data_IF_338864679139
#
_entry.id   IF_338864679139
#
_cell.length_a   1.000
_cell.length_b   1.000
_cell.length_c   1.000
_cell.angle_alpha   90.00
_cell.angle_beta   90.00
_cell.angle_gamma   90.00
#
_symmetry.space_group_name_H-M   'P 1'
#
loop_
_entity.id
_entity.type
_entity.pdbx_description
1 polymer ?
#
# COMPACT_ATOMS: atom_id res chain seq x y z
N UNK A 1 -1.52 9.11 -15.58
CA UNK A 1 -2.47 8.18 -15.53
C UNK A 1 -2.58 7.54 -16.37
N UNK A 2 -2.12 7.85 -17.96
CA UNK A 2 -2.44 7.48 -19.08
C UNK A 2 -3.85 7.12 -19.87
N UNK A 3 -4.60 8.18 -19.24
CA UNK A 3 -5.90 8.97 -19.32
C UNK A 3 -5.47 10.72 -20.20
N UNK A 4 -5.27 11.11 -19.93
CA UNK A 4 -4.98 12.33 -19.81
C UNK A 4 -3.93 13.02 -19.96
N UNK A 5 -3.83 14.33 -21.36
CA UNK A 5 -2.32 14.38 -21.14
C UNK A 5 -1.76 14.94 -19.98
N UNK A 6 -0.39 14.59 -20.21
CA UNK A 6 0.69 14.97 -19.08
C UNK A 6 0.79 16.64 -18.76
N UNK A 7 0.32 17.19 -17.65
CA UNK A 7 0.66 18.39 -18.13
C UNK A 7 0.71 19.14 -16.53
N UNK A 8 1.50 20.67 -16.17
CA UNK A 8 1.57 20.68 -15.12
C UNK A 8 0.28 21.40 -14.31
N UNK A 9 -0.77 21.84 -14.88
CA UNK A 9 -1.90 22.12 -14.66
C UNK A 9 -2.60 21.18 -14.23
N UNK A 10 -2.58 19.50 -14.17
CA UNK A 10 -3.12 18.88 -13.83
C UNK A 10 -2.45 18.04 -13.04
N UNK A 11 -1.44 18.71 -12.34
CA UNK A 11 -0.66 17.62 -11.39
C UNK A 11 -0.41 16.58 -11.51
N UNK A 12 -0.54 15.82 -12.92
CA UNK A 12 -0.37 14.46 -13.37
C UNK A 12 1.13 14.24 -14.36
N UNK A 13 2.26 15.09 -14.11
CA UNK A 13 3.47 14.80 -14.08
C UNK A 13 3.84 14.52 -13.20
N UNK A 14 5.45 13.32 -13.76
CA UNK A 14 6.77 13.15 -13.20
C UNK A 14 7.75 14.55 -13.32
N UNK A 15 7.95 15.47 -12.08
CA UNK A 15 9.21 16.03 -12.37
C UNK A 15 10.33 15.28 -12.16
N UNK A 16 11.24 16.12 -13.40
CA UNK A 16 12.89 15.35 -13.06
C UNK A 16 13.86 15.80 -11.92
N UNK A 17 13.47 17.13 -10.55
CA UNK A 17 13.73 18.08 -9.69
C UNK A 17 12.48 17.68 -8.87
N UNK A 18 11.67 16.26 -8.53
CA UNK A 18 11.05 16.32 -7.57
C UNK A 18 11.89 15.59 -6.61
N UNK A 19 11.68 15.67 -5.03
CA UNK A 19 12.63 14.37 -4.22
C UNK A 19 12.64 13.16 -4.70
N UNK A 20 13.30 12.35 -4.73
CA UNK A 20 13.50 10.50 -5.22
C UNK A 20 12.15 9.98 -4.33
N UNK A 21 11.61 9.52 -3.67
CA UNK A 21 10.75 9.43 -3.06
C UNK A 21 9.37 9.93 -3.21
N UNK A 22 8.57 11.05 -4.10
CA UNK A 22 7.80 11.79 -4.99
C UNK A 22 7.89 11.18 -6.09
N UNK A 23 9.27 10.70 -6.52
CA UNK A 23 9.30 10.61 -7.86
C UNK A 23 9.27 8.65 -8.17
N UNK A 24 9.88 8.41 -7.28
CA UNK A 24 9.20 6.46 -6.83
C UNK A 24 7.66 6.94 -6.84
N UNK A 25 7.17 7.12 -6.00
CA UNK A 25 5.69 7.03 -5.93
C UNK A 25 4.97 7.45 -6.53
N UNK A 26 5.25 8.30 -7.78
CA UNK A 26 4.61 8.99 -9.15
C UNK A 26 4.75 7.71 -9.90
N UNK A 27 5.99 7.19 -10.42
CA UNK A 27 6.29 6.07 -11.16
C UNK A 27 5.50 5.04 -10.96
N UNK A 28 5.23 4.56 -9.56
CA UNK A 28 4.69 3.36 -8.80
C UNK A 28 3.13 3.51 -9.44
N UNK A 29 2.71 4.79 -9.50
CA UNK A 29 1.23 4.91 -9.35
C UNK A 29 0.99 4.79 -11.32
N UNK A 30 1.40 4.59 -11.98
CA UNK A 30 0.76 4.95 -13.59
C UNK A 30 0.18 3.55 -13.83
N UNK A 31 -0.23 3.54 -14.74
CA UNK A 31 -0.91 1.83 -14.74
C UNK A 31 0.30 1.20 -15.62
N UNK A 32 -0.37 -0.26 -15.43
CA UNK A 32 0.35 -1.21 -16.16
C UNK A 32 0.73 -1.17 -17.94
N UNK A 33 -0.04 -0.30 -18.49
CA UNK A 33 -0.02 0.36 -20.08
C UNK A 33 1.27 0.82 -20.36
N UNK A 34 0.84 2.29 -19.14
CA UNK A 34 1.60 3.14 -19.51
C UNK A 34 3.25 2.46 -19.00
N UNK A 35 3.18 1.93 -18.31
CA UNK A 35 4.82 1.35 -17.82
C UNK A 35 5.09 0.83 -18.63
N UNK A 36 4.95 0.28 -19.75
CA UNK A 36 5.64 -0.69 -20.76
C UNK A 36 6.27 0.77 -21.88
N UNK A 37 4.83 1.57 -21.80
CA UNK A 37 5.79 2.50 -23.04
C UNK A 37 6.29 3.72 -22.21
N UNK A 38 6.56 3.37 -21.18
CA UNK A 38 7.50 4.17 -20.36
C UNK A 38 9.30 3.56 -20.29
N UNK A 39 9.23 2.25 -20.36
CA UNK A 39 9.88 1.13 -20.42
C UNK A 39 10.42 1.66 -22.25
N UNK A 40 9.57 1.24 -22.79
CA UNK A 40 10.58 1.71 -24.43
C UNK A 40 10.86 3.32 -24.93
N UNK A 41 10.30 4.01 -23.97
CA UNK A 41 10.90 5.84 -24.04
C UNK A 41 12.17 6.27 -23.57
N UNK A 42 11.97 5.39 -22.05
CA UNK A 42 12.83 6.30 -21.13
C UNK A 42 13.85 4.79 -20.53
N UNK A 43 13.61 3.99 -20.40
CA UNK A 43 14.44 2.97 -20.05
C UNK A 43 15.59 2.53 -20.83
N UNK A 44 17.00 2.16 -20.60
CA UNK A 44 18.39 1.97 -21.21
C UNK A 44 18.38 0.44 -21.09
N UNK A 45 17.24 -0.11 -21.37
CA UNK A 45 17.22 -1.64 -21.65
C UNK A 45 16.98 -2.11 -22.71
N UNK A 46 17.89 -2.69 -23.58
CA UNK A 46 17.52 -3.45 -24.42
C UNK A 46 16.36 -3.70 -24.83
N UNK A 47 15.66 -3.80 -26.38
CA UNK A 47 14.00 -3.89 -26.26
C UNK A 47 13.76 -5.26 -26.25
N UNK A 48 14.93 -6.47 -26.63
CA UNK A 48 14.85 -7.93 -26.05
C UNK A 48 14.64 -8.18 -24.70
N UNK A 49 15.22 -7.37 -23.80
CA UNK A 49 14.90 -7.74 -22.17
C UNK A 49 13.31 -6.56 -22.12
N UNK A 50 13.06 -5.83 -22.19
CA UNK A 50 11.81 -5.47 -22.19
C UNK A 50 10.84 -6.14 -22.77
N UNK A 51 11.13 -6.76 -23.85
CA UNK A 51 10.11 -8.15 -24.45
C UNK A 51 9.96 -9.31 -23.50
N UNK A 52 11.01 -9.46 -22.56
CA UNK A 52 11.34 -10.69 -21.86
C UNK A 52 10.53 -10.29 -21.17
N UNK A 53 11.01 -9.23 -20.10
CA UNK A 53 10.22 -8.94 -19.20
C UNK A 53 8.70 -8.43 -18.97
N UNK A 54 7.97 -8.54 -20.08
CA UNK A 54 6.73 -7.66 -20.69
C UNK A 54 6.21 -9.64 -20.69
N UNK A 55 6.22 -10.33 -21.53
CA UNK A 55 6.34 -12.16 -21.67
C UNK A 55 5.97 -12.47 -19.79
N UNK A 56 7.34 -12.13 -19.42
CA UNK A 56 7.38 -13.03 -17.92
C UNK A 56 5.72 -12.20 -17.21
N UNK A 57 5.55 -10.85 -16.99
CA UNK A 57 4.80 -10.36 -16.77
C UNK A 57 3.56 -10.84 -17.12
N UNK A 58 2.58 -10.97 -18.40
CA UNK A 58 1.82 -11.85 -19.04
C UNK A 58 1.47 -13.16 -18.63
N UNK A 59 2.98 -14.00 -18.32
CA UNK A 59 2.98 -15.59 -18.16
C UNK A 59 3.09 -15.69 -16.19
N UNK A 60 3.02 -14.61 -15.33
CA UNK A 60 2.76 -14.37 -13.81
C UNK A 60 3.18 -14.08 -13.39
N UNK A 61 4.62 -13.42 -13.45
CA UNK A 61 5.19 -12.21 -12.94
C UNK A 61 4.64 -11.25 -12.26
N UNK A 62 4.30 -10.58 -10.92
CA UNK A 62 3.89 -9.21 -10.51
C UNK A 62 4.18 -8.41 -11.30
N UNK A 63 2.90 -7.28 -12.33
CA UNK A 63 4.12 -6.08 -12.73
C UNK A 63 3.81 -5.37 -12.04
N UNK A 64 3.95 -4.94 -10.73
CA UNK A 64 4.55 -4.31 -9.82
C UNK A 64 5.95 -4.35 -9.73
N UNK A 65 6.95 -5.88 -10.03
CA UNK A 65 8.16 -5.51 -9.71
C UNK A 65 8.79 -5.16 -11.09
N UNK A 66 8.11 -4.95 -12.09
CA UNK A 66 8.59 -4.64 -13.24
C UNK A 66 8.56 -3.08 -12.79
N UNK A 67 7.26 -2.40 -12.40
CA UNK A 67 7.22 -1.22 -11.84
C UNK A 67 8.37 -0.27 -11.10
N UNK A 68 8.68 -1.28 -10.39
CA UNK A 68 9.55 -0.96 -9.34
C UNK A 68 10.72 -0.82 -9.68
N UNK A 69 11.45 -1.78 -10.97
CA UNK A 69 12.23 -1.61 -11.77
C UNK A 69 12.75 -0.63 -12.49
N UNK A 70 11.62 -0.06 -13.19
CA UNK A 70 11.73 1.18 -13.71
C UNK A 70 11.44 2.34 -12.78
N UNK A 71 11.18 2.14 -11.98
CA UNK A 71 11.08 3.41 -11.07
C UNK A 71 12.03 3.92 -10.50
N UNK A 72 13.30 2.61 -9.98
CA UNK A 72 13.95 2.08 -9.57
C UNK A 72 15.33 3.31 -10.72
N UNK A 73 14.93 2.59 -11.90
CA UNK A 73 16.42 2.94 -13.11
C UNK A 73 16.18 4.79 -13.20
N UNK A 74 14.90 5.15 -12.94
CA UNK A 74 14.58 6.72 -13.55
C UNK A 74 14.99 7.41 -12.53
N UNK A 75 14.74 7.01 -11.48
CA UNK A 75 15.36 7.62 -9.93
C UNK A 75 16.36 7.94 -10.12
N UNK A 76 17.55 6.63 -10.13
CA UNK A 76 18.77 6.88 -10.00
C UNK A 76 19.27 7.37 -11.34
N UNK A 77 18.79 7.99 -12.83
CA UNK A 77 19.32 8.45 -13.68
C UNK A 77 19.00 10.07 -13.25
N UNK A 78 18.69 10.07 -12.98
CA UNK A 78 17.82 11.77 -12.46
C UNK A 78 18.54 12.33 -11.23
N UNK A 79 19.16 11.15 -10.28
CA UNK A 79 19.55 11.84 -8.91
C UNK A 79 20.41 11.12 -8.29
N UNK A 80 20.31 9.71 -8.10
CA UNK A 80 21.60 8.51 -7.79
C UNK A 80 20.88 7.60 -7.45
N UNK A 81 21.81 6.22 -7.89
CA UNK A 81 21.63 5.17 -7.30
C UNK A 81 21.43 5.00 -5.80
N UNK A 82 22.14 5.76 -4.86
CA UNK A 82 21.72 5.20 -3.12
C UNK A 82 20.53 6.19 -3.36
N UNK A 83 20.20 7.24 -3.98
CA UNK A 83 18.54 8.03 -3.47
C UNK A 83 17.44 6.84 -4.52
N UNK A 84 17.46 6.07 -5.35
CA UNK A 84 16.88 5.44 -5.61
C UNK A 84 16.87 4.06 -4.95
N UNK A 85 17.46 3.34 -4.35
CA UNK A 85 17.89 2.13 -3.22
C UNK A 85 16.91 3.04 -1.91
N UNK A 86 17.24 4.13 -0.87
CA UNK A 86 16.46 4.87 -0.43
C UNK A 86 14.94 4.80 -0.81
N UNK A 87 14.58 5.68 -2.02
CA UNK A 87 13.49 5.60 -2.26
C UNK A 87 12.12 4.60 -2.25
N UNK A 88 12.96 3.24 -2.60
CA UNK A 88 12.74 2.06 -2.91
C UNK A 88 12.52 1.37 -1.61
N UNK A 89 13.31 1.88 -0.79
CA UNK A 89 13.08 0.99 0.62
C UNK A 89 11.87 1.87 1.02
N UNK A 90 11.99 3.23 1.45
CA UNK A 90 10.52 4.29 1.61
C UNK A 90 9.40 3.60 1.17
N UNK A 91 9.18 3.80 0.03
CA UNK A 91 8.12 3.07 -0.98
C UNK A 91 7.40 1.76 -0.33
N UNK A 92 8.54 0.85 -0.20
CA UNK A 92 8.02 -0.35 0.64
C UNK A 92 7.75 -0.78 1.76
N UNK A 93 8.80 0.13 2.60
CA UNK A 93 8.15 0.04 4.15
C UNK A 93 6.53 0.67 4.38
N UNK A 94 6.26 2.03 3.19
CA UNK A 94 4.52 2.06 3.17
C UNK A 94 3.59 1.55 3.03
N UNK A 95 4.53 0.34 2.14
CA UNK A 95 3.13 -0.69 1.71
C UNK A 95 3.47 -1.96 2.30
N UNK A 96 4.71 -2.21 2.88
CA UNK A 96 4.64 -3.52 3.16
C UNK A 96 3.55 -3.61 4.60
N UNK A 97 3.42 -2.10 5.41
CA UNK A 97 2.90 -1.74 6.49
C UNK A 97 1.17 -1.75 6.49
N UNK A 98 1.22 -1.45 4.80
CA UNK A 98 -0.23 -0.79 4.24
C UNK A 98 -0.51 0.25 4.81
N UNK A 99 -0.11 1.57 3.48
CA UNK A 99 -0.57 3.25 4.63
C UNK A 99 -1.41 3.36 5.30
N UNK A 100 -0.92 3.56 6.75
CA UNK A 100 -1.26 3.44 7.74
C UNK A 100 -1.22 5.19 7.64
N UNK A 101 -2.61 5.68 7.59
CA UNK A 101 -2.95 7.25 7.63
C UNK A 101 -1.88 7.58 8.93
N UNK A 102 -1.25 8.90 8.42
CA UNK A 102 -0.36 9.49 8.99
C UNK A 102 -1.63 10.47 10.62
N UNK A 103 -2.48 10.54 10.00
CA UNK A 103 -3.80 10.55 10.98
C UNK A 103 -4.54 9.25 11.41
N UNK A 104 -4.23 9.00 11.49
CA UNK A 104 -5.46 7.55 12.49
C UNK A 104 -5.60 7.91 13.60
N UNK A 105 -7.62 8.08 13.86
CA UNK A 105 -7.89 7.44 15.27
C UNK A 105 -7.02 6.66 15.96
N UNK A 106 -6.50 7.35 17.62
CA UNK A 106 -6.41 6.70 18.25
C UNK A 106 -7.50 6.30 19.79
N UNK A 107 -7.56 4.98 19.55
CA UNK A 107 -8.77 4.86 20.29
C UNK A 107 -8.24 3.69 21.50
N UNK A 108 -8.60 4.13 22.95
CA UNK A 108 -8.20 3.52 24.33
C UNK A 108 -9.56 2.61 24.64
N UNK A 109 -9.67 1.15 24.27
CA UNK A 109 -10.94 0.57 24.90
C UNK A 109 -10.78 -0.47 26.42
N UNK A 110 -11.49 -0.72 26.91
CA UNK A 110 -11.55 -1.27 28.15
C UNK A 110 -12.01 -2.88 27.71
N UNK A 111 -11.29 -3.94 28.41
CA UNK A 111 -11.81 -5.13 27.78
C UNK A 111 -12.49 -5.91 29.33
N UNK A 112 -13.11 -6.81 29.17
CA UNK A 112 -13.54 -7.72 30.29
C UNK A 112 -12.13 -8.65 30.13
N UNK A 113 -11.88 -9.18 32.11
CA UNK A 113 -10.97 -10.21 32.07
C UNK A 113 -11.08 -11.39 30.99
N UNK A 114 -9.66 -11.67 29.91
CA UNK A 114 -9.76 -12.30 29.05
C UNK A 114 -9.64 -11.63 27.58
N UNK A 115 -9.79 -10.19 27.17
CA UNK A 115 -9.28 -9.59 26.35
C UNK A 115 -10.73 -9.05 25.65
N UNK A 116 -11.17 -8.53 24.38
CA UNK A 116 -12.09 -8.31 23.38
C UNK A 116 -12.29 -8.65 21.91
N UNK A 117 -13.39 -9.44 22.11
CA UNK A 117 -13.60 -10.06 20.72
C UNK A 117 -13.43 -9.07 19.61
N UNK A 118 -12.76 -9.78 18.21
CA UNK A 118 -12.48 -8.84 16.95
C UNK A 118 -13.56 -8.03 16.70
N UNK A 119 -14.46 -8.52 16.59
CA UNK A 119 -15.57 -7.56 16.37
C UNK A 119 -16.32 -6.82 17.16
N UNK A 120 -16.37 -6.83 18.52
CA UNK A 120 -16.65 -6.00 19.38
C UNK A 120 -15.98 -4.64 19.56
N UNK A 121 -14.36 -5.19 18.90
CA UNK A 121 -13.22 -4.43 19.19
C UNK A 121 -13.46 -3.52 17.89
N UNK A 122 -13.68 -3.69 16.66
CA UNK A 122 -13.93 -3.16 15.65
C UNK A 122 -15.42 -1.84 15.68
N UNK A 123 -16.43 -2.31 16.32
CA UNK A 123 -17.58 -1.33 16.35
C UNK A 123 -17.25 -0.72 17.55
N UNK A 124 -16.50 -0.62 18.44
CA UNK A 124 -16.46 0.06 19.54
C UNK A 124 -15.21 1.31 18.94
N UNK A 125 -14.34 0.86 18.51
CA UNK A 125 -13.36 1.58 17.30
C UNK A 125 -14.05 2.59 16.57
N UNK A 126 -15.27 2.57 16.14
CA UNK A 126 -15.65 3.62 14.96
C UNK A 126 -15.86 2.47 13.87
N UNK A 127 -14.65 1.75 13.45
CA UNK A 127 -14.68 1.47 12.26
C UNK A 127 -15.82 0.09 11.52
N UNK A 128 -16.46 -0.20 11.75
CA UNK A 128 -18.33 -0.57 11.80
C UNK A 128 -18.76 -0.17 12.76
N UNK A 129 -20.48 -0.15 12.01
CA UNK A 129 -21.65 0.04 12.79
C UNK A 129 -22.36 -0.75 14.17
N UNK A 130 -22.04 -2.36 13.21
CA UNK A 130 -22.26 -3.16 14.20
C UNK A 130 -21.45 -4.26 14.08
N UNK A 131 -21.50 -5.29 15.22
CA UNK A 131 -20.61 -6.67 15.11
C UNK A 131 -20.75 -7.63 14.31
N UNK A 132 -22.35 -7.36 13.53
CA UNK A 132 -22.15 -7.98 12.13
C UNK A 132 -22.11 -7.50 10.95
N UNK A 133 -21.40 -6.32 10.79
CA UNK A 133 -20.77 -5.81 9.77
C UNK A 133 -19.51 -6.12 9.77
N UNK A 134 -19.05 -6.48 11.26
CA UNK A 134 -17.35 -6.68 11.64
C UNK A 134 -16.89 -8.06 11.22
N UNK A 135 -18.02 -9.31 11.23
CA UNK A 135 -18.36 -10.41 10.97
C UNK A 135 -18.12 -11.08 9.96
N UNK A 136 -19.04 -10.20 8.78
CA UNK A 136 -19.43 -10.05 7.17
C UNK A 136 -17.86 -9.22 6.59
N UNK A 137 -17.06 -8.77 7.56
CA UNK A 137 -15.87 -7.67 6.40
C UNK A 137 -14.39 -9.31 7.12
N UNK A 138 -14.37 -10.14 7.83
CA UNK A 138 -13.71 -10.74 8.52
C UNK A 138 -14.41 -11.85 7.29
N UNK A 139 -15.70 -12.67 7.21
CA UNK A 139 -15.38 -13.33 6.14
C UNK A 139 -14.97 -13.08 4.39
N UNK A 140 -15.20 -11.94 3.75
CA UNK A 140 -14.89 -11.51 2.87
C UNK A 140 -13.39 -10.54 3.15
N UNK A 141 -12.51 -10.96 4.16
CA UNK A 141 -10.94 -11.13 4.45
C UNK A 141 -10.83 -9.25 4.15
N UNK A 142 -11.63 -8.85 4.75
CA UNK A 142 -11.64 -7.04 4.41
C UNK A 142 -11.53 -6.40 5.91
N UNK A 143 -11.00 -7.13 7.18
CA UNK A 143 -10.27 -6.80 8.59
C UNK A 143 -9.20 -7.18 8.25
N UNK A 144 -8.32 -6.38 8.89
CA UNK A 144 -6.82 -6.56 8.96
C UNK A 144 -6.59 -6.57 10.35
N UNK A 145 -5.21 -6.91 11.26
CA UNK A 145 -5.03 -6.64 11.95
C UNK A 145 -3.50 -6.37 11.92
N UNK A 146 -2.89 -5.21 12.19
CA UNK A 146 -1.48 -5.35 11.70
C UNK A 146 -0.75 -5.39 10.47
N UNK A 147 -2.04 -5.16 9.79
CA UNK A 147 -1.57 -5.39 8.27
C UNK A 147 -1.91 -7.28 7.59
N UNK A 148 -2.00 -8.02 8.72
CA UNK A 148 -2.68 -9.56 8.59
C UNK A 148 -4.09 -9.52 8.71
N UNK A 149 -4.79 -10.58 7.34
CA UNK A 149 -5.76 -10.65 7.22
C UNK A 149 -6.55 -11.52 8.61
N UNK A 150 -7.29 -10.72 9.36
CA UNK A 150 -8.11 -11.67 10.52
C UNK A 150 -9.18 -12.45 9.25
N UNK A 151 -9.10 -14.11 10.00
CA UNK A 151 -9.88 -15.07 9.19
C UNK A 151 -10.99 -15.83 10.43
N UNK A 152 -10.19 -15.16 11.60
CA UNK A 152 -11.10 -16.66 12.70
C UNK A 152 -11.77 -15.16 13.15
N UNK A 153 -13.32 -15.58 13.46
CA UNK A 153 -14.16 -14.55 13.76
C UNK A 153 -14.28 -14.62 15.12
N UNK A 154 -13.67 -15.72 15.94
CA UNK A 154 -13.80 -15.62 17.51
C UNK A 154 -12.56 -15.38 17.86
N UNK A 155 -11.48 -14.56 16.81
CA UNK A 155 -10.13 -14.13 17.72
C UNK A 155 -10.90 -13.02 18.78
N UNK A 156 -9.55 -12.95 19.66
CA UNK A 156 -9.83 -12.35 20.72
C UNK A 156 -8.51 -11.56 21.02
N UNK A 157 -8.55 -10.01 21.35
CA UNK A 157 -7.42 -9.10 21.53
C UNK A 157 -7.41 -9.25 22.78
N UNK A 158 -5.85 -9.62 23.72
CA UNK A 158 -5.67 -9.51 25.16
C UNK A 158 -5.75 -8.14 25.17
N UNK A 159 -5.82 -8.12 26.38
CA UNK A 159 -5.76 -6.70 27.41
C UNK A 159 -3.78 -6.40 27.68
N UNK A 160 -3.82 -5.18 27.20
CA UNK A 160 -2.41 -4.96 27.26
C UNK A 160 -1.73 -4.63 25.57
N UNK A 161 -2.57 -4.80 24.50
CA UNK A 161 -2.03 -4.95 23.72
C UNK A 161 -2.47 -4.08 22.89
N UNK A 162 -1.37 -3.21 21.89
CA UNK A 162 -2.09 -1.85 20.60
C UNK A 162 -1.96 -2.95 19.85
N UNK A 163 -2.93 -2.12 18.58
CA UNK A 163 -2.77 -2.84 17.63
C UNK A 163 -3.73 -1.85 16.36
N UNK A 164 -2.86 -2.08 15.15
CA UNK A 164 -3.65 -1.22 13.88
C UNK A 164 -4.74 -1.86 13.26
N UNK A 165 -6.22 -1.65 13.57
CA UNK A 165 -6.74 -2.38 12.86
C UNK A 165 -7.77 -1.69 11.52
N UNK A 166 -7.22 -2.37 10.94
CA UNK A 166 -8.39 -2.24 9.23
C UNK A 166 -9.47 -2.70 8.59
N UNK A 167 -10.59 -1.98 8.72
CA UNK A 167 -11.85 -2.30 8.18
C UNK A 167 -11.93 -1.65 6.46
N UNK A 168 -11.94 -2.94 5.73
CA UNK A 168 -12.13 -2.30 4.56
C UNK A 168 -10.78 -1.37 3.79
N UNK A 169 -11.14 -0.65 2.93
CA UNK A 169 -9.92 -0.40 2.44
C UNK A 169 -9.31 1.39 2.96
N UNK A 170 -10.30 1.94 3.30
CA UNK A 170 -10.02 3.30 3.58
C UNK A 170 -10.38 3.24 5.58
N UNK A 171 -10.66 2.77 6.14
CA UNK A 171 -11.01 3.02 7.65
C UNK A 171 -9.99 2.34 8.33
N UNK A 172 -9.51 3.39 9.49
CA UNK A 172 -7.69 2.33 10.22
C UNK A 172 -8.20 3.25 11.85
N UNK A 173 -7.87 2.65 12.55
CA UNK A 173 -7.75 2.67 14.02
C UNK A 173 -7.00 2.09 14.80
N UNK A 174 -6.08 2.99 15.26
CA UNK A 174 -4.96 2.48 16.58
C UNK A 174 -5.36 1.81 17.37
N UNK A 175 -5.82 1.13 17.95
CA UNK A 175 -6.45 0.55 19.23
C UNK A 175 -5.85 -0.43 20.11
N UNK A 176 -5.85 0.63 21.27
CA UNK A 176 -5.57 -0.15 22.72
C UNK A 176 -6.22 -0.59 23.10
N UNK A 177 -6.21 -1.84 23.75
CA UNK A 177 -7.39 -2.76 24.93
C UNK A 177 -6.55 -2.56 26.54
N UNK A 178 -7.43 -2.33 26.90
CA UNK A 178 -6.64 -2.13 28.57
C UNK A 178 -7.62 -3.12 29.41
#
# INVERSE_FOLDING_TARGET
DGVNKMSKSLDNYVGITEAPSSMFGKLMSISDTLMWRYYTLLSFRPEDEIARLRRECETGRNPREAKAMLAHEIVARFHSKPAADAAQAEFDARFRHGALPENMPEVTLHAAAGGMPIAQLAKQAGLVESTSEALRLVAQRGLKLDGEVVTDKALVVSSGTTVVVQAGKRKFARVTVK
#
